data_IF_953812611767
#
_entry.id   IF_953812611767
#
_cell.length_a   1.000
_cell.length_b   1.000
_cell.length_c   1.000
_cell.angle_alpha   90.00
_cell.angle_beta   90.00
_cell.angle_gamma   90.00
#
_symmetry.space_group_name_H-M   'P 1'
#
loop_
_entity.id
_entity.type
_entity.pdbx_description
1 polymer ?
#
# COMPACT_ATOMS: atom_id res chain seq x y z
N UNK A 1 21.79 31.85 -23.33
CA UNK A 1 22.16 31.21 -22.39
C UNK A 1 21.11 30.64 -21.21
N UNK A 2 20.69 31.98 -20.58
CA UNK A 2 19.79 31.87 -19.59
C UNK A 2 18.62 30.96 -19.68
N UNK A 3 18.28 30.84 -21.17
CA UNK A 3 17.48 30.11 -22.17
C UNK A 3 17.62 28.76 -21.42
N UNK A 4 18.61 27.80 -20.99
CA UNK A 4 18.99 26.58 -21.34
C UNK A 4 18.39 25.95 -20.00
N UNK A 5 18.61 27.15 -19.08
CA UNK A 5 18.19 26.31 -17.45
C UNK A 5 17.06 26.40 -16.85
N UNK A 6 16.18 27.05 -17.92
CA UNK A 6 14.71 27.23 -17.91
C UNK A 6 14.45 25.44 -19.04
N UNK A 7 14.46 24.93 -19.96
CA UNK A 7 14.44 23.94 -20.61
C UNK A 7 14.39 22.70 -19.09
N UNK A 8 15.61 22.94 -18.56
CA UNK A 8 16.31 21.80 -17.60
C UNK A 8 14.70 21.83 -16.78
N UNK A 9 14.00 23.07 -16.15
CA UNK A 9 13.12 23.07 -15.12
C UNK A 9 12.14 22.48 -15.03
N UNK A 10 11.46 22.81 -16.52
CA UNK A 10 10.47 22.12 -17.12
C UNK A 10 10.72 20.62 -17.56
N UNK A 11 11.62 20.10 -17.92
CA UNK A 11 11.43 18.45 -18.16
C UNK A 11 11.68 18.12 -16.88
N UNK A 12 12.39 18.70 -15.63
CA UNK A 12 12.42 18.00 -13.89
C UNK A 12 10.56 17.87 -13.61
N UNK A 13 9.55 18.45 -13.88
CA UNK A 13 8.66 18.26 -13.55
C UNK A 13 7.71 17.63 -14.61
N UNK A 14 7.92 17.54 -15.49
CA UNK A 14 7.33 16.31 -16.84
C UNK A 14 7.23 14.76 -16.33
N UNK A 15 8.07 14.02 -16.05
CA UNK A 15 7.99 12.97 -15.34
C UNK A 15 7.24 12.38 -14.43
N UNK A 16 6.81 13.49 -13.92
CA UNK A 16 6.17 13.30 -12.80
C UNK A 16 4.57 12.84 -12.90
N UNK A 17 3.92 13.27 -14.34
CA UNK A 17 2.76 12.77 -14.49
C UNK A 17 2.65 11.53 -14.42
N UNK A 18 1.36 10.79 -13.42
CA UNK A 18 0.77 9.70 -13.25
C UNK A 18 1.76 8.87 -12.23
N UNK A 19 2.37 9.16 -11.70
CA UNK A 19 3.73 8.76 -10.69
C UNK A 19 2.57 9.23 -9.56
N UNK A 20 2.93 7.82 -8.70
CA UNK A 20 2.33 8.19 -7.40
C UNK A 20 3.21 8.20 -6.27
N UNK A 21 3.13 9.63 -5.15
CA UNK A 21 3.82 9.95 -4.05
C UNK A 21 3.67 9.12 -3.41
N UNK A 22 4.75 8.52 -2.38
CA UNK A 22 4.76 7.70 -1.65
C UNK A 22 4.28 8.87 0.16
N UNK A 23 3.90 8.02 0.43
CA UNK A 23 3.22 8.59 2.06
C UNK A 23 3.72 8.27 3.64
N UNK A 24 4.20 9.74 3.79
CA UNK A 24 4.06 8.82 5.38
C UNK A 24 3.37 9.03 6.40
N UNK A 25 3.18 8.11 6.86
CA UNK A 25 2.31 8.31 8.29
C UNK A 25 3.20 8.48 9.55
N UNK A 26 2.43 8.77 10.57
CA UNK A 26 3.27 9.20 11.69
C UNK A 26 2.99 8.10 12.76
N UNK A 27 1.43 7.81 12.64
CA UNK A 27 1.00 6.85 13.38
C UNK A 27 0.28 6.07 12.49
N UNK A 28 -0.02 4.58 12.69
CA UNK A 28 -1.10 3.49 12.25
C UNK A 28 -2.46 3.96 11.81
N UNK A 29 -3.05 4.52 12.65
CA UNK A 29 -4.69 5.21 12.90
C UNK A 29 -4.73 5.86 11.45
N UNK A 30 -4.05 6.40 11.16
CA UNK A 30 -4.21 7.33 9.68
C UNK A 30 -4.59 5.77 8.84
N UNK A 31 -4.08 4.43 9.19
CA UNK A 31 -4.62 3.69 8.12
C UNK A 31 -6.03 2.86 8.25
N UNK A 32 -6.58 3.33 9.77
CA UNK A 32 -8.17 3.19 9.88
C UNK A 32 -9.15 3.16 9.11
N UNK A 33 -10.00 2.43 8.98
CA UNK A 33 -10.56 2.21 7.82
C UNK A 33 -10.96 1.47 7.15
N UNK A 34 -12.10 1.08 5.92
CA UNK A 34 -11.87 -0.04 5.00
C UNK A 34 -11.62 0.53 3.79
N UNK A 35 -11.10 -1.02 3.25
CA UNK A 35 -10.21 -0.81 2.03
C UNK A 35 -10.37 -2.00 0.89
N UNK A 36 -10.40 -1.68 -0.19
CA UNK A 36 -10.41 -2.63 -1.47
C UNK A 36 -9.41 -3.15 -2.34
N UNK A 37 -9.51 -4.00 -2.63
CA UNK A 37 -8.20 -4.19 -3.87
C UNK A 37 -7.81 -5.64 -4.36
N UNK A 38 -7.07 -6.21 -4.22
CA UNK A 38 -6.63 -7.74 -4.76
C UNK A 38 -5.26 -8.33 -3.85
N UNK A 39 -5.45 -9.64 -4.34
CA UNK A 39 -4.36 -9.79 -3.54
C UNK A 39 -3.71 -11.01 -4.59
N UNK A 40 -1.99 -10.99 -4.94
CA UNK A 40 -1.94 -11.85 -5.75
C UNK A 40 -1.77 -13.63 -5.45
N UNK A 41 -2.28 -14.17 -5.98
CA UNK A 41 -2.22 -15.68 -6.39
C UNK A 41 -1.53 -16.79 -7.05
N UNK A 42 -1.29 -17.71 -7.49
CA UNK A 42 -0.39 -18.02 -8.77
C UNK A 42 -1.80 -18.35 -9.55
N UNK A 43 -3.10 -18.60 -9.40
CA UNK A 43 -3.84 -18.32 -10.38
C UNK A 43 -3.80 -17.25 -10.85
N UNK A 44 -3.45 -16.45 -10.50
CA UNK A 44 -3.75 -14.81 -10.96
C UNK A 44 -4.32 -14.05 -9.38
N UNK A 45 -4.89 -12.90 -10.06
CA UNK A 45 -5.39 -11.78 -8.68
C UNK A 45 -6.32 -12.13 -8.16
N UNK A 46 -6.72 -12.08 -7.15
CA UNK A 46 -7.95 -12.71 -6.34
C UNK A 46 -8.79 -11.06 -5.86
N UNK A 47 -10.11 -10.67 -5.94
CA UNK A 47 -10.25 -9.69 -4.85
C UNK A 47 -10.47 -9.38 -3.52
N UNK A 48 -10.22 -7.85 -2.71
CA UNK A 48 -9.78 -8.12 -1.63
C UNK A 48 -10.27 -7.18 -0.87
N UNK A 49 -11.03 -7.01 0.23
CA UNK A 49 -11.58 -6.23 1.33
C UNK A 49 -10.24 -6.56 2.34
N UNK A 50 -10.60 -5.45 3.14
CA UNK A 50 -9.64 -5.16 4.50
C UNK A 50 -10.40 -4.19 5.51
N UNK A 51 -10.43 -4.45 6.73
CA UNK A 51 -10.81 -3.48 7.62
C UNK A 51 -9.22 -3.05 8.52
N UNK A 52 -9.29 -2.04 8.59
CA UNK A 52 -8.17 -1.38 9.62
C UNK A 52 -8.38 -0.82 11.14
N UNK A 53 -8.27 -1.30 12.13
CA UNK A 53 -8.67 -0.50 13.12
C UNK A 53 -7.79 0.46 13.38
N UNK A 54 -7.99 1.20 14.63
CA UNK A 54 -7.01 2.46 14.74
C UNK A 54 -5.93 2.31 15.47
N UNK A 55 -6.12 0.88 16.26
CA UNK A 55 -4.43 0.59 16.46
C UNK A 55 -3.62 -0.54 15.76
N UNK A 56 -3.77 -0.47 14.29
CA UNK A 56 -2.87 -1.34 13.28
C UNK A 56 -3.83 -2.27 12.97
N UNK A 57 -4.65 -3.22 13.58
CA UNK A 57 -5.00 -4.47 13.47
C UNK A 57 -5.84 -4.90 11.88
N UNK A 58 -5.66 -5.60 11.76
CA UNK A 58 -6.09 -5.66 10.14
C UNK A 58 -6.88 -7.61 9.50
N UNK A 59 -8.23 -6.78 9.39
CA UNK A 59 -8.68 -8.32 8.29
C UNK A 59 -8.96 -8.14 7.18
N UNK A 60 -8.28 -9.51 6.58
CA UNK A 60 -8.69 -9.30 5.27
C UNK A 60 -9.17 -10.26 4.87
N UNK A 61 -10.24 -10.11 3.93
CA UNK A 61 -10.78 -11.30 3.49
C UNK A 61 -10.81 -11.29 1.42
N UNK A 62 -10.68 -12.63 1.10
CA UNK A 62 -10.56 -12.46 -0.09
C UNK A 62 -11.69 -13.22 -1.07
N UNK A 63 -11.66 -13.37 -1.82
CA UNK A 63 -13.11 -13.41 -2.79
C UNK A 63 -12.89 -14.97 -3.21
N UNK A 64 -11.92 -15.69 -2.88
CA UNK A 64 -11.96 -17.07 -2.30
C UNK A 64 -12.07 -17.58 -1.48
N UNK A 65 -13.01 -16.95 -0.44
CA UNK A 65 -12.68 -17.43 0.94
C UNK A 65 -12.00 -17.55 1.43
N UNK A 66 -11.18 -17.10 1.57
CA UNK A 66 -9.79 -16.82 2.54
C UNK A 66 -9.72 -15.50 3.36
N UNK A 67 -9.62 -15.64 4.79
CA UNK A 67 -9.18 -14.68 5.59
C UNK A 67 -7.76 -14.44 6.40
N UNK A 68 -7.36 -13.05 6.76
CA UNK A 68 -5.97 -12.97 7.16
C UNK A 68 -6.46 -12.70 8.60
N UNK A 69 -5.70 -12.46 9.05
CA UNK A 69 -5.65 -11.02 10.39
C UNK A 69 -3.90 -10.56 10.60
N UNK A 70 -3.65 -9.86 10.80
CA UNK A 70 -2.38 -9.22 11.56
C UNK A 70 -2.74 -7.66 11.98
N UNK A 71 -1.71 -7.30 11.86
CA UNK A 71 -1.10 -5.65 12.22
C UNK A 71 -0.53 -4.91 11.64
N UNK A 72 -0.48 -4.05 11.44
CA UNK A 72 0.28 -2.81 10.63
C UNK A 72 1.06 -2.34 12.00
N UNK A 73 2.58 -1.53 11.91
CA UNK A 73 3.30 -1.04 13.02
C UNK A 73 4.30 -0.46 11.74
N UNK A 74 4.58 0.47 12.65
CA UNK A 74 5.79 1.58 12.22
C UNK A 74 7.08 1.24 13.19
N UNK A 75 8.43 0.63 12.62
CA UNK A 75 9.28 0.58 12.50
C UNK A 75 10.32 1.35 12.62
N UNK A 76 10.88 2.39 13.09
CA UNK A 76 12.38 3.29 12.43
C UNK A 76 11.09 4.02 11.56
N UNK A 77 10.53 4.51 11.89
CA UNK A 77 9.86 5.12 10.95
C UNK A 77 9.34 4.51 9.61
N UNK A 78 9.23 3.44 9.10
CA UNK A 78 8.80 2.74 7.96
C UNK A 78 7.70 1.78 8.78
N UNK A 79 6.74 2.10 7.78
CA UNK A 79 5.40 0.66 7.70
C UNK A 79 5.64 -0.43 7.48
N UNK A 80 5.12 -1.65 8.21
CA UNK A 80 5.77 -2.88 8.26
C UNK A 80 4.05 -3.66 8.48
N UNK A 81 4.28 -4.91 8.40
CA UNK A 81 2.81 -5.78 8.78
C UNK A 81 3.37 -6.97 9.16
N UNK A 82 2.40 -7.52 9.88
CA UNK A 82 3.02 -9.09 10.00
C UNK A 82 0.94 -9.84 10.32
N UNK A 83 1.18 -10.41 10.03
CA UNK A 83 0.04 -11.77 9.89
C UNK A 83 0.46 -13.14 10.37
N UNK A 84 -0.46 -13.88 10.72
CA UNK A 84 0.44 -15.01 11.36
C UNK A 84 0.66 -16.00 10.43
N UNK A 85 1.01 -15.67 9.12
CA UNK A 85 1.89 -16.21 8.21
C UNK A 85 3.02 -15.71 7.65
N UNK A 86 3.14 -14.33 7.96
CA UNK A 86 4.35 -13.61 7.54
C UNK A 86 4.47 -12.27 7.71
N UNK A 87 5.77 -11.78 7.40
CA UNK A 87 5.59 -10.43 8.08
C UNK A 87 6.56 -9.72 6.83
N UNK A 88 6.18 -8.73 6.61
CA UNK A 88 6.65 -7.68 5.31
C UNK A 88 6.47 -6.42 5.83
N UNK A 89 6.56 -5.79 4.33
CA UNK A 89 6.86 -4.41 4.21
C UNK A 89 5.49 -3.74 3.74
N UNK A 90 4.77 -2.16 4.18
CA UNK A 90 3.88 -1.61 3.61
C UNK A 90 4.23 -0.57 3.35
N UNK A 91 3.67 0.39 1.85
CA UNK A 91 3.82 1.65 1.91
C UNK A 91 2.47 1.97 1.21
N UNK A 92 2.50 3.46 1.63
CA UNK A 92 1.38 4.16 1.20
C UNK A 92 1.72 5.15 0.09
N UNK A 93 0.54 4.96 -0.94
CA UNK A 93 0.91 6.46 -2.09
C UNK A 93 0.06 6.96 -2.46
N UNK A 94 -0.16 8.32 -2.72
CA UNK A 94 -1.41 9.14 -3.09
C UNK A 94 -1.53 9.10 -4.70
N UNK A 95 -2.62 9.46 -5.53
CA UNK A 95 -2.32 9.26 -6.46
C UNK A 95 -3.91 9.83 -6.94
N UNK A 96 -3.66 11.54 -7.72
CA UNK A 96 -5.03 12.12 -7.84
C UNK A 96 -6.39 11.92 -6.97
N UNK A 97 -5.83 11.95 -5.42
CA UNK A 97 -6.69 11.67 -4.57
C UNK A 97 -7.14 10.23 -4.11
N UNK A 98 -6.88 9.54 -4.68
CA UNK A 98 -6.46 8.28 -4.31
C UNK A 98 -5.66 7.40 -3.50
N UNK A 99 -5.72 7.10 -2.21
CA UNK A 99 -4.73 6.70 -1.48
C UNK A 99 -4.71 4.92 -1.33
N UNK A 100 -3.79 4.51 -1.97
CA UNK A 100 -2.74 3.00 -1.98
C UNK A 100 -2.42 2.47 -1.09
N UNK A 101 -2.31 1.43 -1.00
CA UNK A 101 -1.60 1.17 0.37
C UNK A 101 -1.35 -0.76 -0.22
N UNK A 102 0.09 -0.91 -0.19
CA UNK A 102 0.76 -1.89 -1.22
C UNK A 102 0.91 -2.77 0.14
N UNK A 103 1.36 -3.78 0.24
CA UNK A 103 1.87 -5.06 1.33
C UNK A 103 2.71 -5.98 0.44
N UNK A 104 3.95 -6.21 0.55
CA UNK A 104 4.70 -7.17 -0.03
C UNK A 104 5.92 -7.98 1.09
N UNK A 105 5.41 -9.34 1.38
CA UNK A 105 5.94 -9.95 1.93
C UNK A 105 7.66 -10.32 2.60
N UNK A 106 8.14 -10.16 3.27
CA UNK A 106 9.74 -10.50 3.60
C UNK A 106 10.23 -11.25 3.04
N UNK A 107 9.71 -12.69 2.50
CA UNK A 107 10.23 -13.85 2.40
C UNK A 107 9.63 -13.83 0.79
N UNK A 108 10.47 -14.22 -0.34
CA UNK A 108 10.48 -14.19 -1.76
C UNK A 108 9.21 -15.31 -2.03
N UNK A 109 9.58 -16.26 -1.31
CA UNK A 109 8.80 -17.45 -1.24
C UNK A 109 7.10 -17.25 -1.52
N UNK A 110 6.83 -16.16 -0.21
CA UNK A 110 5.38 -15.91 -0.28
C UNK A 110 5.40 -14.87 -1.35
N UNK A 111 5.57 -14.78 -2.08
CA UNK A 111 5.02 -13.49 -3.39
C UNK A 111 3.57 -13.49 -3.51
N UNK A 112 3.16 -14.84 -3.65
CA UNK A 112 2.01 -14.77 -3.85
C UNK A 112 0.86 -13.81 -2.92
N UNK A 113 1.84 -13.61 -1.79
CA UNK A 113 0.51 -12.53 -0.58
C UNK A 113 0.90 -11.09 -1.25
N UNK A 114 1.34 -10.78 -2.49
CA UNK A 114 1.67 -9.49 -2.38
C UNK A 114 -0.22 -9.05 -2.26
N UNK A 115 -0.17 -7.76 -2.02
CA UNK A 115 -1.70 -7.54 -2.15
C UNK A 115 -1.44 -5.44 -2.69
N UNK A 116 -2.73 -5.22 -3.05
CA UNK A 116 -2.63 -3.66 -2.97
C UNK A 116 -4.20 -3.25 -2.84
N UNK A 117 -3.81 -2.48 -2.22
CA UNK A 117 -5.74 -1.91 -1.70
C UNK A 117 -5.76 -0.33 -2.27
N UNK A 118 -6.91 0.11 -2.35
CA UNK A 118 -7.30 1.84 -2.25
C UNK A 118 -8.37 1.75 -1.46
N UNK A 119 -7.92 2.66 -0.58
CA UNK A 119 -9.34 3.31 0.33
C UNK A 119 -10.38 3.24 0.13
N UNK A 120 -11.54 2.74 0.44
CA UNK A 120 -12.66 3.27 0.45
C UNK A 120 -12.97 4.71 0.56
N UNK A 121 -13.82 5.14 -0.18
CA UNK A 121 -14.28 6.56 0.14
C UNK A 121 -15.54 6.57 0.74
N UNK A 122 -15.90 7.31 1.36
CA UNK A 122 -16.99 7.21 2.37
C UNK A 122 -17.99 8.36 1.97
#
# INVERSE_FOLDING_TARGET
MPLVLLLAVVLALSPLDGVAEEKRIDDVKELAGSWQGWVTREEGRKGATMIVSSDGSYRALTTDGASTEGKFYLQDGQLRYRSSRTTGAASLSEDQGTTRLSTTPADPKYHTGRAEYERVKQ
#
